data_IF_358957883243
#
_entry.id   IF_358957883243
#
_cell.length_a   1.000
_cell.length_b   1.000
_cell.length_c   1.000
_cell.angle_alpha   90.00
_cell.angle_beta   90.00
_cell.angle_gamma   90.00
#
_symmetry.space_group_name_H-M   'P 1'
#
loop_
_entity.id
_entity.type
_entity.pdbx_description
1 polymer ?
#
# COMPACT_ATOMS: atom_id res chain seq x y z
N UNK A 1 -15.78 -18.57 -2.42
CA UNK A 1 -15.11 -18.55 -3.67
C UNK A 1 -16.33 -19.48 -4.70
N UNK A 2 -16.23 -19.71 -6.00
CA UNK A 2 -16.92 -20.44 -6.80
C UNK A 2 -15.87 -20.72 -7.86
N UNK A 3 -16.16 -22.18 -8.27
CA UNK A 3 -15.26 -22.91 -9.51
C UNK A 3 -15.74 -23.09 -11.04
N UNK A 4 -15.39 -22.53 -11.74
CA UNK A 4 -16.23 -22.77 -12.75
C UNK A 4 -14.90 -23.49 -14.24
N UNK A 5 -14.91 -24.74 -14.90
CA UNK A 5 -14.48 -25.34 -15.68
C UNK A 5 -14.66 -24.60 -17.08
N UNK A 6 -13.38 -24.37 -17.26
CA UNK A 6 -13.17 -23.51 -18.50
C UNK A 6 -13.71 -24.59 -19.83
N UNK A 7 -14.28 -24.50 -20.42
CA UNK A 7 -15.24 -24.92 -21.66
C UNK A 7 -14.54 -24.36 -22.94
N UNK A 8 -15.20 -22.74 -22.95
CA UNK A 8 -15.53 -21.73 -24.26
C UNK A 8 -15.77 -20.66 -23.75
N UNK A 9 -15.40 -19.31 -24.44
CA UNK A 9 -15.63 -18.24 -23.88
C UNK A 9 -17.00 -17.80 -23.59
N UNK A 10 -18.43 -18.06 -24.71
CA UNK A 10 -19.81 -18.17 -23.85
C UNK A 10 -20.22 -18.78 -23.28
N UNK A 11 -19.96 -19.57 -22.69
CA UNK A 11 -20.67 -20.61 -21.61
C UNK A 11 -19.61 -20.03 -20.66
N UNK A 12 -18.38 -20.12 -20.64
CA UNK A 12 -17.54 -19.26 -19.43
C UNK A 12 -18.63 -17.79 -18.99
N UNK A 13 -19.26 -16.71 -19.66
CA UNK A 13 -19.62 -15.47 -19.54
C UNK A 13 -20.88 -15.93 -18.64
N UNK A 14 -21.95 -16.96 -19.60
CA UNK A 14 -23.14 -16.97 -18.53
C UNK A 14 -22.99 -17.70 -17.33
N UNK A 15 -22.03 -18.45 -16.92
CA UNK A 15 -21.82 -18.71 -15.51
C UNK A 15 -21.00 -18.13 -14.69
N UNK A 16 -20.72 -16.90 -15.20
CA UNK A 16 -20.29 -16.08 -14.40
C UNK A 16 -21.69 -14.87 -13.87
N UNK A 17 -22.24 -15.10 -15.09
CA UNK A 17 -23.53 -13.79 -14.90
C UNK A 17 -24.17 -14.60 -14.58
N UNK A 18 -24.72 -15.94 -14.42
CA UNK A 18 -25.58 -16.77 -13.73
C UNK A 18 -25.27 -16.68 -12.25
N UNK A 19 -23.81 -16.71 -11.55
CA UNK A 19 -23.44 -16.81 -10.39
C UNK A 19 -23.74 -15.55 -9.84
N UNK A 20 -23.40 -14.29 -10.42
CA UNK A 20 -23.57 -12.59 -10.44
C UNK A 20 -25.10 -12.32 -9.70
N UNK A 21 -25.73 -13.07 -10.51
CA UNK A 21 -26.76 -11.72 -10.63
C UNK A 21 -27.80 -11.38 -9.67
N UNK A 22 -27.93 -12.61 -8.91
CA UNK A 22 -28.48 -11.86 -7.31
C UNK A 22 -28.13 -11.85 -6.32
N UNK A 23 -26.56 -11.78 -6.33
CA UNK A 23 -25.67 -11.45 -4.89
C UNK A 23 -25.12 -10.32 -4.90
N UNK A 24 -25.05 -9.55 -3.54
CA UNK A 24 -24.53 -8.39 -3.55
C UNK A 24 -22.82 -8.48 -3.32
N UNK A 25 -22.27 -7.59 -3.78
CA UNK A 25 -20.82 -7.97 -3.98
C UNK A 25 -20.32 -6.09 -4.51
N UNK A 26 -19.47 -5.80 -3.68
CA UNK A 26 -18.55 -4.60 -4.22
C UNK A 26 -17.30 -5.05 -5.29
N UNK A 27 -16.94 -5.95 -5.09
CA UNK A 27 -15.70 -6.85 -6.61
C UNK A 27 -15.97 -8.08 -6.44
N UNK A 28 -16.39 -8.17 -7.88
CA UNK A 28 -16.06 -9.86 -8.91
C UNK A 28 -14.22 -9.70 -9.19
N UNK A 29 -14.04 -11.22 -8.21
CA UNK A 29 -12.23 -11.03 -8.57
C UNK A 29 -12.43 -12.61 -9.25
N UNK A 30 -11.73 -12.44 -10.47
CA UNK A 30 -11.78 -14.21 -11.38
C UNK A 30 -10.44 -14.06 -11.43
N UNK A 31 -9.90 -14.95 -11.40
CA UNK A 31 -8.47 -15.87 -11.71
C UNK A 31 -9.00 -17.15 -12.63
N UNK A 32 -7.47 -16.57 -13.86
CA UNK A 32 -7.37 -17.26 -14.54
C UNK A 32 -6.52 -18.06 -14.96
N UNK A 33 -6.63 -19.30 -16.02
CA UNK A 33 -5.16 -19.62 -16.34
C UNK A 33 -4.86 -18.75 -17.48
N UNK A 34 -3.28 -18.50 -17.27
CA UNK A 34 -2.41 -17.40 -17.81
C UNK A 34 -2.77 -17.24 -19.24
N UNK A 35 -2.90 -18.39 -19.89
CA UNK A 35 -3.28 -18.10 -21.59
C UNK A 35 -5.19 -17.65 -21.67
N UNK A 36 -5.97 -17.48 -20.52
CA UNK A 36 -6.95 -16.72 -20.58
C UNK A 36 -7.30 -15.60 -20.06
N UNK A 37 -5.98 -15.30 -19.39
CA UNK A 37 -5.74 -13.69 -19.24
C UNK A 37 -6.49 -12.57 -20.29
N UNK A 38 -6.33 -13.11 -21.67
CA UNK A 38 -6.48 -12.01 -22.71
C UNK A 38 -8.02 -12.25 -23.04
N UNK A 39 -8.75 -13.51 -22.54
CA UNK A 39 -10.09 -13.81 -23.29
C UNK A 39 -11.20 -13.35 -22.74
N UNK A 40 -10.73 -12.48 -21.14
CA UNK A 40 -12.29 -12.08 -20.73
C UNK A 40 -12.27 -10.66 -20.68
N UNK A 41 -13.21 -10.36 -21.33
CA UNK A 41 -13.63 -9.05 -21.76
C UNK A 41 -14.59 -8.45 -20.88
N UNK A 42 -14.20 -7.53 -19.60
CA UNK A 42 -15.32 -7.19 -18.87
C UNK A 42 -16.79 -6.37 -19.43
N UNK A 43 -16.96 -6.12 -20.63
CA UNK A 43 -18.24 -5.44 -21.03
C UNK A 43 -19.20 -6.80 -21.27
N UNK A 44 -18.73 -7.91 -21.29
CA UNK A 44 -19.57 -9.32 -21.36
C UNK A 44 -19.85 -9.71 -20.00
N UNK A 45 -18.95 -9.39 -18.59
CA UNK A 45 -19.69 -9.50 -17.58
C UNK A 45 -20.63 -8.46 -17.39
N UNK A 46 -22.31 -8.84 -16.97
CA UNK A 46 -23.51 -8.26 -16.96
C UNK A 46 -23.20 -7.84 -15.23
N UNK A 47 -22.28 -6.65 -14.76
CA UNK A 47 -22.33 -5.94 -13.70
C UNK A 47 -21.78 -4.65 -13.84
N UNK A 48 -22.34 -3.54 -12.73
CA UNK A 48 -21.85 -2.08 -12.31
C UNK A 48 -20.83 -2.25 -11.06
N UNK A 49 -20.28 -3.28 -10.76
CA UNK A 49 -18.83 -3.40 -9.57
C UNK A 49 -17.74 -4.00 -10.67
N UNK A 50 -17.02 -3.17 -9.47
CA UNK A 50 -15.71 -3.41 -9.75
C UNK A 50 -15.08 -5.01 -10.56
N UNK A 51 -14.15 -5.31 -11.62
CA UNK A 51 -13.94 -6.61 -11.41
C UNK A 51 -12.37 -6.25 -12.29
N UNK A 52 -11.85 -7.46 -11.40
CA UNK A 52 -10.29 -7.78 -11.59
C UNK A 52 -9.99 -9.23 -11.70
N UNK A 53 -8.94 -8.95 -12.98
CA UNK A 53 -8.39 -10.47 -13.61
C UNK A 53 -7.39 -10.67 -13.58
N UNK A 54 -6.92 -11.75 -12.35
CA UNK A 54 -5.43 -12.29 -12.32
C UNK A 54 -4.85 -13.56 -12.69
N UNK A 55 -3.95 -14.41 -13.36
CA UNK A 55 -3.76 -15.46 -13.72
C UNK A 55 -3.81 -16.01 -12.22
N UNK A 56 -3.39 -15.05 -11.07
CA UNK A 56 -2.72 -16.22 -9.81
C UNK A 56 -3.79 -15.72 -8.87
N UNK A 57 -4.63 -14.94 -8.62
CA UNK A 57 -5.49 -14.42 -7.43
C UNK A 57 -6.29 -15.25 -6.73
N UNK A 58 -6.76 -16.65 -7.21
CA UNK A 58 -7.60 -17.66 -6.65
C UNK A 58 -7.12 -19.02 -6.29
N UNK A 59 -6.11 -19.03 -7.06
CA UNK A 59 -5.64 -20.27 -7.68
C UNK A 59 -4.69 -21.06 -6.71
N UNK A 60 -5.11 -22.36 -5.52
CA UNK A 60 -3.82 -22.90 -4.97
C UNK A 60 -2.97 -23.69 -6.07
N UNK A 61 -3.19 -24.25 -7.16
CA UNK A 61 -2.14 -25.11 -7.96
C UNK A 61 -2.80 -24.22 -9.77
N UNK A 62 -2.01 -24.82 -10.05
CA UNK A 62 -1.77 -24.56 -11.83
C UNK A 62 -3.04 -25.76 -12.17
N UNK A 63 -4.64 -25.32 -12.64
CA UNK A 63 -5.25 -25.82 -13.66
C UNK A 63 -5.86 -25.36 -14.07
N UNK A 64 -6.96 -25.68 -15.22
CA UNK A 64 -7.31 -24.89 -16.16
C UNK A 64 -9.01 -24.30 -15.88
N UNK A 65 -9.15 -24.47 -14.31
CA UNK A 65 -10.29 -23.34 -14.25
C UNK A 65 -10.35 -22.42 -13.83
N UNK A 66 -11.42 -21.49 -14.00
CA UNK A 66 -11.66 -20.30 -13.51
C UNK A 66 -12.26 -20.08 -12.03
N UNK A 67 -11.81 -19.46 -11.38
CA UNK A 67 -12.01 -19.21 -10.13
C UNK A 67 -12.50 -18.22 -9.56
N UNK A 68 -13.56 -17.70 -9.17
CA UNK A 68 -14.77 -16.33 -8.73
C UNK A 68 -14.81 -16.00 -7.42
N UNK A 69 -14.69 -15.20 -6.95
CA UNK A 69 -14.93 -14.58 -5.67
C UNK A 69 -15.81 -13.51 -5.54
N UNK A 70 -16.64 -13.25 -4.44
CA UNK A 70 -17.71 -12.08 -4.71
C UNK A 70 -16.67 -11.67 -3.49
N UNK A 71 -16.52 -9.86 -3.41
CA UNK A 71 -15.93 -9.48 -2.25
C UNK A 71 -17.21 -8.15 -2.01
N UNK A 72 -17.57 -8.22 -0.55
CA UNK A 72 -17.99 -7.30 -0.02
C UNK A 72 -17.53 -6.12 0.95
N UNK A 73 -17.04 -4.91 0.27
CA UNK A 73 -16.58 -3.82 1.25
C UNK A 73 -17.30 -3.67 2.57
N UNK A 74 -17.12 -5.30 3.51
CA UNK A 74 -17.44 -4.65 4.69
C UNK A 74 -16.37 -3.20 5.26
N UNK A 75 -16.55 -2.27 6.03
CA UNK A 75 -15.28 -1.38 6.39
C UNK A 75 -15.03 -1.83 7.13
N UNK A 76 -13.50 -1.95 6.50
CA UNK A 76 -12.58 -2.28 7.27
C UNK A 76 -11.37 -1.81 6.54
N UNK A 77 -10.46 -1.93 7.71
CA UNK A 77 -8.93 -1.10 7.79
C UNK A 77 -8.09 -1.96 7.62
N UNK A 78 -6.94 -1.26 6.38
CA UNK A 78 -5.57 -2.45 6.18
C UNK A 78 -4.28 -1.22 6.06
N UNK A 79 -3.35 -1.97 7.51
CA UNK A 79 -2.12 -1.25 7.72
C UNK A 79 -1.26 -2.03 6.92
N UNK A 80 -0.42 -1.77 6.10
CA UNK A 80 1.12 -2.11 5.98
C UNK A 80 2.46 -1.55 6.36
N UNK A 81 2.65 -2.09 6.59
CA UNK A 81 3.63 -1.36 7.80
C UNK A 81 5.25 -2.03 7.11
N UNK A 82 6.30 -1.80 7.48
CA UNK A 82 7.76 -2.06 7.11
C UNK A 82 9.34 -1.04 6.19
N UNK A 83 9.93 -1.43 5.79
CA UNK A 83 11.10 -0.49 5.68
C UNK A 83 11.17 0.06 4.53
N UNK A 84 12.17 1.18 4.20
CA UNK A 84 12.03 2.11 2.79
C UNK A 84 12.34 0.74 1.80
N UNK A 85 11.74 0.69 0.86
CA UNK A 85 12.12 -0.08 -0.70
C UNK A 85 11.43 -1.65 -0.74
N UNK A 86 10.57 -1.78 0.34
CA UNK A 86 10.28 -3.41 0.36
C UNK A 86 9.12 -3.03 -0.44
N UNK A 87 8.45 -2.66 -1.05
CA UNK A 87 7.75 -2.48 -2.31
C UNK A 87 6.08 -1.88 -1.77
N UNK A 88 5.67 -1.80 -0.46
CA UNK A 88 4.48 -1.21 0.42
C UNK A 88 3.81 -0.11 -0.39
N UNK A 89 4.49 0.99 -1.09
CA UNK A 89 3.18 1.40 -1.91
C UNK A 89 2.97 1.08 -3.14
N UNK A 90 3.50 0.07 -4.14
CA UNK A 90 3.22 -0.59 -5.16
C UNK A 90 2.16 -1.38 -4.52
N UNK A 91 2.32 -2.48 -3.84
CA UNK A 91 1.84 -3.69 -3.37
C UNK A 91 0.16 -2.99 -2.41
N UNK A 92 0.61 -2.03 -1.87
CA UNK A 92 -0.92 -0.90 -1.60
C UNK A 92 -1.60 -0.56 -2.15
N UNK A 93 -1.09 0.21 -3.40
CA UNK A 93 -2.15 0.84 -4.47
C UNK A 93 -3.00 -0.01 -5.28
N UNK A 94 -2.15 -1.67 -5.56
CA UNK A 94 -2.66 -2.71 -6.15
C UNK A 94 -3.65 -3.08 -5.36
N UNK A 95 -3.53 -3.35 -4.28
CA UNK A 95 -4.15 -3.40 -3.24
C UNK A 95 -5.83 -2.68 -2.98
N UNK A 96 -5.54 -1.70 -2.80
CA UNK A 96 -6.25 -0.37 -2.77
C UNK A 96 -7.33 -0.39 -4.27
N UNK A 97 -6.72 -0.53 -5.28
CA UNK A 97 -7.86 -0.94 -6.03
C UNK A 97 -8.19 -1.82 -6.40
N UNK A 98 -7.83 -2.85 -5.78
CA UNK A 98 -8.67 -4.66 -6.29
C UNK A 98 -9.68 -4.79 -4.73
N UNK A 99 -9.69 -3.76 -3.80
CA UNK A 99 -10.44 -4.07 -2.91
C UNK A 99 -11.56 -2.67 -2.85
N UNK A 100 -10.94 -2.13 -4.01
CA UNK A 100 -11.84 -0.32 -3.88
C UNK A 100 -12.06 0.26 -2.88
N UNK A 101 -11.11 0.61 -1.94
CA UNK A 101 -10.35 1.05 -1.03
C UNK A 101 -9.66 2.39 -0.95
N UNK A 102 -10.03 3.50 -0.47
CA UNK A 102 -8.79 4.19 -0.20
C UNK A 102 -7.41 3.81 -0.19
N UNK A 103 -6.24 4.75 -0.69
CA UNK A 103 -5.49 4.38 -0.46
C UNK A 103 -4.38 5.78 0.43
N UNK A 104 -4.26 5.56 1.44
CA UNK A 104 -3.35 6.33 1.99
C UNK A 104 -1.38 6.33 2.61
N UNK A 105 -0.85 6.91 1.21
CA UNK A 105 0.92 6.84 1.92
C UNK A 105 1.13 8.13 2.65
N UNK A 106 1.05 7.77 3.80
CA UNK A 106 1.40 8.73 4.92
C UNK A 106 3.26 9.27 5.13
N UNK A 107 3.57 8.32 4.44
CA UNK A 107 4.99 8.70 3.97
C UNK A 107 5.32 10.08 3.29
N UNK A 108 4.45 10.12 2.49
CA UNK A 108 4.03 11.60 1.30
C UNK A 108 3.79 12.79 2.23
N UNK A 109 3.06 12.63 3.42
CA UNK A 109 2.71 14.26 4.39
C UNK A 109 4.31 13.90 4.86
N UNK A 110 5.10 13.58 5.69
CA UNK A 110 6.12 13.41 6.23
C UNK A 110 7.56 14.34 4.89
N UNK A 111 7.28 13.42 4.15
CA UNK A 111 8.06 14.07 2.91
C UNK A 111 7.43 15.71 2.71
N UNK A 112 6.49 16.41 2.27
CA UNK A 112 5.39 17.08 1.87
C UNK A 112 6.58 18.36 3.04
N UNK A 113 6.38 17.82 4.47
CA UNK A 113 6.94 18.73 5.35
C UNK A 113 8.38 18.99 5.19
N UNK A 114 9.38 17.76 4.89
CA UNK A 114 10.13 17.94 4.45
C UNK A 114 10.92 18.76 3.38
N UNK A 115 10.42 18.69 2.44
CA UNK A 115 10.13 19.40 0.96
C UNK A 115 9.92 21.10 1.23
N UNK A 116 8.96 21.47 2.06
CA UNK A 116 8.62 22.58 2.39
C UNK A 116 9.96 23.12 3.70
N UNK A 117 10.20 22.47 4.77
CA UNK A 117 11.71 22.69 5.64
C UNK A 117 12.81 22.92 4.23
N UNK A 118 12.88 22.03 3.64
CA UNK A 118 14.23 22.06 2.78
C UNK A 118 14.17 23.31 1.67
N UNK A 119 13.02 24.03 1.49
CA UNK A 119 12.75 24.83 0.28
C UNK A 119 12.42 26.38 1.15
N UNK A 120 12.41 26.17 2.49
CA UNK A 120 12.56 27.02 2.85
C UNK A 120 14.08 27.54 4.18
N UNK A 121 15.30 26.27 3.60
CA UNK A 121 15.95 26.75 4.25
C UNK A 121 16.32 26.74 5.66
N UNK A 122 15.02 25.77 6.41
CA UNK A 122 14.91 25.28 7.98
C UNK A 122 16.38 24.17 8.19
N UNK A 123 16.77 24.83 9.40
CA UNK A 123 17.67 23.59 10.08
C UNK A 123 16.36 22.16 10.75
N UNK A 124 16.87 21.62 10.31
CA UNK A 124 16.19 19.80 10.56
C UNK A 124 16.12 19.66 11.70
N UNK A 125 17.24 20.42 12.28
CA UNK A 125 17.20 19.78 14.19
C UNK A 125 17.21 20.79 15.14
N UNK A 126 16.33 21.37 14.26
CA UNK A 126 15.28 22.85 15.15
C UNK A 126 13.59 22.16 15.12
N UNK A 127 13.77 21.76 16.14
CA UNK A 127 12.45 20.92 16.36
C UNK A 127 11.05 22.26 16.13
N UNK A 128 11.30 23.44 16.59
CA UNK A 128 10.42 24.62 17.23
C UNK A 128 10.16 25.32 15.29
N UNK A 129 11.04 25.51 14.58
CA UNK A 129 11.10 25.73 13.26
C UNK A 129 10.59 24.59 12.48
N UNK A 130 10.54 23.14 12.74
CA UNK A 130 10.09 22.45 11.44
C UNK A 130 8.59 22.46 12.37
N UNK A 131 8.22 22.48 13.67
CA UNK A 131 7.08 22.66 14.04
C UNK A 131 6.24 23.97 13.41
N UNK A 132 6.53 24.62 13.35
CA UNK A 132 6.30 26.36 12.79
C UNK A 132 6.12 25.37 11.03
N UNK A 133 6.87 25.28 10.42
CA UNK A 133 6.26 24.81 9.17
C UNK A 133 5.12 23.71 9.14
N UNK A 134 5.17 22.88 9.82
CA UNK A 134 4.24 22.29 10.23
C UNK A 134 2.72 23.04 10.07
N UNK A 135 2.91 23.86 11.30
CA UNK A 135 1.87 24.70 11.69
C UNK A 135 1.12 25.11 10.58
N UNK A 136 2.03 25.91 9.20
CA UNK A 136 1.66 26.61 8.65
C UNK A 136 1.37 25.88 6.75
N UNK A 137 1.12 24.94 7.13
CA UNK A 137 0.52 23.32 5.91
C UNK A 137 -0.60 23.28 6.15
N UNK A 138 -1.43 23.66 5.09
CA UNK A 138 -2.52 23.40 4.70
C UNK A 138 -2.50 21.41 4.08
N UNK A 139 -2.60 20.48 4.89
CA UNK A 139 -2.91 19.26 4.52
C UNK A 139 -4.03 18.85 3.93
N UNK A 140 -4.88 18.32 2.82
CA UNK A 140 -5.86 17.35 2.59
C UNK A 140 -5.51 16.56 1.80
N UNK A 141 -7.12 15.86 1.73
CA UNK A 141 -6.60 14.50 1.22
C UNK A 141 -7.96 14.29 0.28
N UNK A 142 -7.06 14.29 -1.16
CA UNK A 142 -7.93 14.41 -2.52
C UNK A 142 -8.04 13.55 -3.54
N UNK A 143 -8.46 12.20 -3.60
CA UNK A 143 -8.28 11.82 -4.86
C UNK A 143 -7.46 10.44 -4.69
N UNK A 144 -7.32 10.02 -3.30
CA UNK A 144 -6.55 9.41 -2.90
C UNK A 144 -4.94 9.46 -2.56
N UNK A 145 -4.67 10.83 -3.03
CA UNK A 145 -3.50 11.71 -2.78
C UNK A 145 -3.49 12.88 -1.55
N UNK A 146 -2.18 12.71 -1.36
CA UNK A 146 -1.60 14.20 -0.48
C UNK A 146 -2.06 15.35 -0.90
N UNK A 147 -2.71 16.25 -0.65
CA UNK A 147 -2.38 18.02 -1.38
C UNK A 147 -2.20 18.94 -0.66
N UNK A 148 -0.88 19.64 -0.67
CA UNK A 148 -0.70 20.46 0.52
C UNK A 148 -0.49 21.93 -0.01
N UNK A 149 -0.98 22.71 0.85
CA UNK A 149 -0.98 24.49 0.44
C UNK A 149 -1.45 23.98 -1.21
N UNK A 150 -2.99 23.67 -1.43
CA UNK A 150 -3.54 23.47 -2.58
C UNK A 150 -2.74 22.51 -4.20
N UNK A 151 -1.43 21.89 -3.77
CA UNK A 151 -0.55 21.34 -4.20
C UNK A 151 -0.65 19.93 -4.32
N UNK A 152 -0.35 19.00 -5.39
CA UNK A 152 0.08 17.73 -5.59
C UNK A 152 1.33 17.65 -5.71
N UNK A 153 2.70 17.52 -4.43
CA UNK A 153 3.94 17.25 -4.51
C UNK A 153 4.79 16.29 -6.18
N UNK A 154 3.98 15.01 -5.82
CA UNK A 154 3.94 14.29 -6.59
C UNK A 154 5.68 13.78 -6.50
N UNK A 155 6.23 14.06 -7.65
CA UNK A 155 7.91 13.61 -8.01
C UNK A 155 9.09 14.75 -7.29
N UNK A 156 8.31 16.04 -6.54
CA UNK A 156 9.49 17.21 -5.99
C UNK A 156 9.46 15.84 -4.28
N UNK A 157 8.60 15.39 -4.13
CA UNK A 157 8.86 14.70 -2.43
C UNK A 157 9.17 13.28 -3.07
N UNK A 158 10.04 13.14 -3.61
CA UNK A 158 10.62 11.79 -4.34
C UNK A 158 12.01 11.35 -4.17
N UNK A 159 12.53 12.70 -4.21
CA UNK A 159 14.17 12.81 -4.01
C UNK A 159 14.96 12.14 -2.69
N UNK A 160 15.97 11.70 -2.84
CA UNK A 160 17.04 11.09 -1.77
C UNK A 160 17.02 11.97 -0.57
N UNK A 161 17.31 13.49 -0.86
CA UNK A 161 17.18 14.68 -0.22
C UNK A 161 16.09 14.65 0.78
N UNK A 162 15.14 14.98 0.18
CA UNK A 162 13.86 14.72 0.60
C UNK A 162 13.21 13.38 1.50
N UNK A 163 13.65 12.70 1.29
CA UNK A 163 13.60 10.92 1.81
C UNK A 163 14.20 11.03 3.09
N UNK A 164 15.50 11.36 2.84
CA UNK A 164 16.72 11.58 4.06
C UNK A 164 15.77 12.87 5.51
N UNK A 165 15.90 13.78 4.84
CA UNK A 165 14.76 15.18 5.74
C UNK A 165 13.34 14.51 6.17
N UNK A 166 12.87 13.88 5.64
CA UNK A 166 11.94 13.42 6.34
C UNK A 166 12.03 11.97 7.08
N UNK A 167 12.75 11.47 6.89
CA UNK A 167 14.14 10.87 7.87
C UNK A 167 13.63 11.66 9.37
N UNK A 168 14.56 12.53 9.75
CA UNK A 168 14.53 13.29 10.68
C UNK A 168 13.40 13.81 11.25
N UNK A 169 12.83 14.87 10.26
CA UNK A 169 11.97 15.29 10.68
C UNK A 169 10.53 14.38 11.84
N UNK A 170 10.51 13.33 10.93
CA UNK A 170 9.57 12.12 11.64
C UNK A 170 9.99 11.57 12.86
N UNK A 171 11.10 12.02 13.42
CA UNK A 171 11.38 11.64 14.61
C UNK A 171 11.02 12.46 15.79
N UNK A 172 10.54 13.86 15.60
CA UNK A 172 9.67 14.65 16.74
C UNK A 172 8.48 14.11 17.24
N UNK A 173 8.01 14.28 18.44
CA UNK A 173 7.05 13.91 18.85
C UNK A 173 5.98 14.92 18.28
N UNK A 174 6.23 15.98 18.33
CA UNK A 174 5.52 17.12 17.78
C UNK A 174 4.71 17.28 16.56
N UNK A 175 5.72 16.63 15.22
CA UNK A 175 5.69 16.64 13.91
C UNK A 175 4.42 15.17 14.41
N UNK A 176 4.91 14.54 14.84
CA UNK A 176 4.43 12.76 14.74
C UNK A 176 2.38 12.75 15.47
N UNK A 177 2.54 13.62 16.37
CA UNK A 177 1.07 13.56 17.00
C UNK A 177 0.20 14.65 16.15
N UNK A 178 1.08 15.60 15.37
CA UNK A 178 -0.76 16.25 14.69
C UNK A 178 -0.58 15.40 13.25
N UNK A 179 0.43 14.95 12.88
CA UNK A 179 1.00 14.70 11.24
C UNK A 179 -0.20 12.89 11.28
N UNK A 180 -0.20 12.32 12.14
CA UNK A 180 -0.97 11.21 12.99
C UNK A 180 -2.32 11.57 13.18
N UNK A 181 -2.87 12.41 13.96
CA UNK A 181 -4.68 12.87 13.93
C UNK A 181 -5.09 13.49 12.83
N UNK A 182 -4.04 13.79 11.90
CA UNK A 182 -4.66 14.02 10.67
C UNK A 182 -4.82 12.73 9.67
N UNK A 183 -3.94 12.02 9.54
CA UNK A 183 -4.24 10.25 8.92
C UNK A 183 -5.16 9.89 9.59
N UNK A 184 -5.70 9.66 11.15
CA UNK A 184 -6.78 9.16 11.92
C UNK A 184 -7.75 9.87 10.86
N UNK A 185 -8.20 11.02 10.93
CA UNK A 185 -9.26 11.78 10.51
C UNK A 185 -9.35 11.65 9.06
N UNK A 186 -8.28 11.25 8.28
CA UNK A 186 -8.14 10.54 7.23
C UNK A 186 -9.43 9.39 6.82
N UNK A 187 -8.99 8.14 7.70
CA UNK A 187 -9.43 6.76 8.06
C UNK A 187 -10.49 7.04 8.14
N UNK A 188 -10.83 7.69 9.60
CA UNK A 188 -12.48 7.23 10.30
C UNK A 188 -13.38 6.92 9.34
N UNK A 189 -13.72 7.16 8.49
CA UNK A 189 -15.16 7.15 7.69
C UNK A 189 -14.91 6.01 6.48
N UNK A 190 -13.77 5.71 6.27
CA UNK A 190 -13.73 5.34 4.80
C UNK A 190 -13.15 3.66 4.61
N UNK A 191 -13.41 2.61 3.91
CA UNK A 191 -12.34 1.45 4.09
C UNK A 191 -11.19 2.10 2.96
N UNK A 192 -9.99 1.51 3.85
CA UNK A 192 -8.95 2.43 3.65
C UNK A 192 -7.56 1.18 3.63
N UNK A 193 -6.80 1.45 2.83
CA UNK A 193 -5.15 0.85 3.15
C UNK A 193 -4.38 2.04 3.45
N UNK A 194 -3.46 1.83 4.94
CA UNK A 194 -2.13 2.50 4.89
C UNK A 194 -0.94 2.02 4.51
N UNK A 195 -0.04 2.69 3.79
CA UNK A 195 0.95 2.15 3.78
C UNK A 195 2.06 3.88 4.58
N UNK A 196 3.08 2.54 5.81
CA UNK A 196 3.06 3.44 6.34
C UNK A 196 4.61 2.61 7.14
N UNK A 197 5.07 2.89 8.60
CA UNK A 197 6.19 2.28 9.09
C UNK A 197 5.80 2.37 10.23
N UNK A 198 4.16 2.70 10.75
CA UNK A 198 4.21 2.46 12.50
C UNK A 198 1.86 2.57 12.16
N UNK A 199 1.41 2.50 11.07
CA UNK A 199 0.03 2.59 11.00
C UNK A 199 -0.36 1.64 11.46
N UNK A 200 -0.27 0.31 11.72
CA UNK A 200 -0.64 -0.68 12.79
C UNK A 200 -0.75 -0.63 14.29
N UNK A 201 0.79 0.01 14.43
CA UNK A 201 1.17 0.25 15.64
C UNK A 201 0.80 1.79 16.41
N UNK A 202 0.52 2.79 16.00
CA UNK A 202 0.32 3.81 16.24
C UNK A 202 -0.87 4.75 15.40
N UNK A 203 -1.03 4.61 14.11
CA UNK A 203 -2.04 5.22 13.50
C UNK A 203 -3.75 4.42 13.86
N UNK A 204 -3.62 3.42 13.36
CA UNK A 204 -5.29 2.52 13.41
C UNK A 204 -4.32 1.20 14.05
N UNK A 205 -4.36 1.04 15.40
CA UNK A 205 -4.26 0.08 16.01
C UNK A 205 -5.23 -1.16 15.84
N UNK A 206 -6.80 -0.72 16.07
CA UNK A 206 -7.36 -1.86 15.84
C UNK A 206 -7.93 -2.42 14.54
N UNK A 207 -7.14 -2.29 13.41
CA UNK A 207 -6.79 -1.91 11.97
C UNK A 207 -7.21 -3.82 11.86
N UNK A 208 -8.22 -3.86 10.88
CA UNK A 208 -8.79 -5.14 10.97
C UNK A 208 -7.65 -6.33 10.33
N UNK A 209 -6.98 -5.88 9.39
CA UNK A 209 -5.54 -6.56 8.87
C UNK A 209 -4.74 -5.66 9.24
N UNK A 210 -3.67 -6.18 9.84
CA UNK A 210 -1.83 -5.75 9.45
C UNK A 210 -1.41 -6.62 8.97
N UNK A 211 -0.09 -5.82 7.99
CA UNK A 211 0.92 -6.46 7.85
C UNK A 211 1.93 -5.63 7.83
N UNK A 212 3.10 -6.68 7.55
CA UNK A 212 4.48 -5.99 7.83
C UNK A 212 4.81 -6.55 7.08
N UNK A 213 5.51 -5.87 5.76
CA UNK A 213 6.11 -6.35 4.53
C UNK A 213 7.60 -5.81 4.46
N UNK A 214 8.16 -7.35 4.92
CA UNK A 214 9.70 -6.64 4.78
C UNK A 214 10.21 -7.46 3.37
N UNK A 215 12.22 -7.17 3.48
CA UNK A 215 12.80 -7.58 2.86
C UNK A 215 14.40 -6.90 2.79
N UNK A 216 14.99 -8.23 2.62
CA UNK A 216 16.97 -7.75 2.91
C UNK A 216 16.83 -6.05 2.34
N UNK A 217 17.94 -5.48 3.35
CA UNK A 217 18.40 -4.30 2.55
C UNK A 217 19.16 -4.59 1.33
N UNK A 218 19.71 -5.29 0.76
CA UNK A 218 20.47 -6.01 -0.21
C UNK A 218 19.62 -5.97 -1.71
N UNK A 219 18.23 -6.56 -1.55
CA UNK A 219 17.35 -6.50 -1.99
C UNK A 219 16.58 -5.29 -2.38
N UNK A 220 16.35 -4.57 -1.20
CA UNK A 220 15.86 -3.38 -1.58
C UNK A 220 16.62 -2.37 -2.08
N UNK A 221 17.97 -2.15 -1.87
CA UNK A 221 18.88 -1.67 -2.70
C UNK A 221 19.18 -1.80 -4.34
N UNK A 222 19.10 -3.08 -4.18
CA UNK A 222 18.99 -3.89 -5.94
C UNK A 222 17.77 -3.09 -6.51
N UNK A 223 16.61 -3.66 -5.96
CA UNK A 223 15.16 -3.06 -6.54
C UNK A 223 15.40 -1.60 -6.87
N UNK A 224 16.09 -0.91 -6.22
CA UNK A 224 16.01 0.34 -6.25
C UNK A 224 16.53 1.08 -7.14
N UNK A 225 18.01 0.30 -7.10
CA UNK A 225 18.76 0.52 -8.34
C UNK A 225 18.44 0.16 -9.87
N UNK A 226 17.81 -1.08 -10.00
CA UNK A 226 16.90 -0.73 -10.79
C UNK A 226 16.08 -0.21 -11.81
N UNK A 227 15.55 -0.03 -10.70
CA UNK A 227 13.93 1.73 -11.19
C UNK A 227 14.72 2.98 -10.66
N UNK A 228 16.46 3.19 -10.93
CA UNK A 228 17.02 4.35 -10.72
C UNK A 228 16.85 5.11 -12.09
N UNK A 229 16.92 6.58 -12.07
CA UNK A 229 17.56 7.58 -13.55
C UNK A 229 18.41 8.08 -12.71
N UNK A 230 19.07 7.97 -11.81
CA UNK A 230 20.61 9.14 -11.93
C UNK A 230 21.41 7.78 -11.32
N UNK A 231 22.59 8.78 -11.23
CA UNK A 231 23.85 7.91 -11.58
C UNK A 231 24.26 7.18 -9.96
N UNK A 232 23.75 7.37 -9.35
CA UNK A 232 24.10 6.62 -7.51
C UNK A 232 24.40 5.20 -7.85
N UNK A 233 25.85 4.96 -7.04
CA UNK A 233 25.90 3.47 -7.35
C UNK A 233 25.08 2.67 -5.99
N UNK A 234 25.49 1.32 -6.77
CA UNK A 234 24.95 0.39 -5.58
C UNK A 234 25.01 0.52 -4.59
N UNK A 235 26.40 0.51 -4.06
CA UNK A 235 26.96 0.65 -2.67
C UNK A 235 26.15 1.91 -2.02
N UNK A 236 26.46 2.99 -2.49
CA UNK A 236 25.84 4.42 -1.89
C UNK A 236 23.97 4.03 -1.35
N UNK A 237 23.39 2.93 -2.56
CA UNK A 237 21.79 3.53 -2.31
C UNK A 237 21.81 1.93 -0.29
N UNK A 238 22.59 1.31 -0.86
CA UNK A 238 22.83 0.31 0.29
C UNK A 238 23.48 1.00 1.68
N UNK A 239 24.44 1.72 1.91
CA UNK A 239 23.85 2.46 2.76
C UNK A 239 23.03 3.65 3.76
N UNK A 240 22.68 4.26 1.91
CA UNK A 240 21.38 4.87 2.33
C UNK A 240 20.16 4.24 2.96
N UNK A 241 20.44 2.90 2.62
CA UNK A 241 18.81 2.43 2.65
C UNK A 241 19.08 1.71 4.64
N UNK A 242 20.25 1.17 4.77
CA UNK A 242 20.81 0.65 6.37
C UNK A 242 20.94 1.90 7.25
N UNK A 243 21.36 3.00 6.89
CA UNK A 243 21.12 4.61 7.55
C UNK A 243 19.79 4.89 8.17
N UNK A 244 18.79 4.86 6.67
CA UNK A 244 17.45 5.13 7.01
C UNK A 244 17.13 3.95 7.79
N UNK A 245 17.20 2.55 7.75
CA UNK A 245 16.65 1.73 8.51
C UNK A 245 16.72 1.58 9.99
N UNK A 246 18.01 1.97 10.22
CA UNK A 246 18.52 2.70 11.55
C UNK A 246 17.79 3.57 12.18
N UNK A 247 17.62 4.46 11.32
CA UNK A 247 16.94 5.82 12.00
C UNK A 247 15.38 5.69 12.21
N UNK A 248 15.04 4.89 11.47
CA UNK A 248 13.94 4.70 11.51
C UNK A 248 13.04 3.53 12.85
N UNK A 249 13.97 2.97 13.05
CA UNK A 249 13.77 1.33 14.13
C UNK A 249 14.53 2.10 15.39
N UNK A 250 15.56 3.21 15.57
CA UNK A 250 16.12 3.57 16.40
C UNK A 250 15.35 4.66 17.07
N UNK A 251 14.38 5.38 16.29
CA UNK A 251 13.40 6.29 16.98
C UNK A 251 12.74 6.22 18.37
N UNK A 252 13.21 7.36 18.98
CA UNK A 252 12.52 7.72 19.89
C UNK A 252 10.73 7.42 20.38
N UNK A 253 10.35 8.04 19.17
CA UNK A 253 8.89 7.68 18.94
C UNK A 253 7.81 6.96 17.89
N UNK A 254 7.48 6.07 18.48
CA UNK A 254 6.69 5.20 17.07
C UNK A 254 7.73 4.30 16.30
N UNK A 255 8.47 3.82 17.18
CA UNK A 255 9.54 3.13 15.80
C UNK A 255 9.39 2.45 14.92
N UNK A 256 9.65 2.04 14.07
CA UNK A 256 9.66 0.92 13.27
C UNK A 256 9.83 -0.16 13.73
N UNK A 257 8.36 -1.36 13.71
CA UNK A 257 8.70 -2.34 14.73
C UNK A 257 7.08 -3.20 13.89
N UNK A 258 7.39 -4.52 13.64
CA UNK A 258 6.35 -5.33 13.64
C UNK A 258 4.87 -5.34 14.76
N UNK A 259 3.55 -4.83 14.52
CA UNK A 259 2.60 -4.89 15.27
C UNK A 259 2.68 -6.76 16.09
N UNK A 260 2.19 -6.24 17.40
CA UNK A 260 2.02 -8.09 17.65
C UNK A 260 1.30 -8.88 16.85
N UNK A 261 0.17 -8.47 16.59
CA UNK A 261 -0.74 -9.19 15.36
C UNK A 261 -0.68 -8.72 14.02
N UNK A 262 0.46 -7.97 13.67
CA UNK A 262 0.77 -7.99 12.03
C UNK A 262 1.42 -9.41 11.90
N UNK A 263 0.82 -9.61 10.72
CA UNK A 263 1.26 -10.72 9.69
C UNK A 263 2.63 -10.39 8.83
N UNK A 264 3.60 -11.07 9.09
CA UNK A 264 4.98 -10.89 8.25
C UNK A 264 4.84 -11.51 6.75
N UNK A 265 5.21 -10.47 5.80
CA UNK A 265 5.26 -10.78 4.58
C UNK A 265 6.76 -10.17 4.25
N UNK A 266 7.90 -11.82 4.21
CA UNK A 266 8.92 -11.73 3.78
C UNK A 266 9.22 -11.51 2.49
N UNK A 267 9.29 -10.73 1.22
CA UNK A 267 9.31 -10.54 0.16
C UNK A 267 10.55 -10.74 -0.76
N UNK A 268 11.34 -11.21 0.01
CA UNK A 268 12.50 -10.96 -0.77
C UNK A 268 12.78 -12.42 -2.05
N UNK A 269 12.31 -13.58 -1.89
CA UNK A 269 11.81 -14.40 -3.15
C UNK A 269 10.33 -14.04 -4.13
N UNK A 270 9.92 -12.55 -3.51
CA UNK A 270 8.69 -13.01 -4.19
C UNK A 270 8.36 -11.77 -5.12
N UNK A 271 7.53 -11.71 -6.26
CA UNK A 271 7.39 -9.86 -7.14
C UNK A 271 6.28 -9.87 -6.22
N UNK A 272 5.97 -8.79 -6.59
CA UNK A 272 4.50 -7.56 -6.39
C UNK A 272 3.32 -8.94 -6.77
N UNK A 273 3.42 -9.53 -8.10
CA UNK A 273 1.73 -9.90 -7.51
C UNK A 273 1.87 -11.33 -6.80
N UNK A 274 2.91 -11.76 -6.29
CA UNK A 274 3.07 -12.94 -5.64
C UNK A 274 2.60 -12.35 -3.80
N UNK A 275 3.19 -10.99 -3.56
CA UNK A 275 3.11 -10.34 -2.57
C UNK A 275 1.45 -10.16 -2.47
N UNK A 276 0.63 -9.09 -3.20
CA UNK A 276 -0.29 -9.17 -3.54
C UNK A 276 -1.23 -9.84 -3.20
N UNK A 277 -1.15 -11.00 -3.80
CA UNK A 277 -2.26 -12.34 -3.66
C UNK A 277 -1.86 -12.72 -2.25
N UNK A 278 -0.67 -13.27 -1.77
CA UNK A 278 -0.69 -13.61 -0.19
C UNK A 278 -1.20 -12.65 0.71
N UNK A 279 -1.24 -11.40 0.60
CA UNK A 279 -2.32 -10.40 1.36
C UNK A 279 -3.69 -10.77 1.19
N UNK A 280 -4.04 -10.67 0.03
CA UNK A 280 -5.35 -10.97 -0.15
C UNK A 280 -5.94 -12.20 -0.02
N UNK A 281 -5.13 -13.22 -0.09
CA UNK A 281 -5.55 -14.73 0.33
C UNK A 281 -5.94 -14.69 2.17
N UNK A 282 -5.04 -13.66 2.88
CA UNK A 282 -5.29 -13.83 4.31
C UNK A 282 -7.05 -12.67 4.22
N UNK A 283 -6.79 -11.64 3.42
CA UNK A 283 -7.67 -10.97 3.67
C UNK A 283 -8.87 -11.46 3.65
N UNK A 284 -9.15 -12.47 2.56
CA UNK A 284 -10.23 -13.46 1.95
C UNK A 284 -10.74 -14.95 2.90
N UNK A 285 -9.67 -14.87 3.88
CA UNK A 285 -9.48 -15.90 4.34
C UNK A 285 -10.30 -15.75 5.58
N UNK A 286 -10.44 -14.83 6.37
CA UNK A 286 -11.13 -14.22 7.13
C UNK A 286 -12.48 -14.52 7.01
N UNK A 287 -12.97 -14.04 5.95
CA UNK A 287 -14.40 -14.07 5.99
C UNK A 287 -14.89 -15.42 5.32
N UNK A 288 -14.04 -16.66 5.53
CA UNK A 288 -14.10 -17.99 4.63
C UNK A 288 -14.11 -19.10 6.11
N UNK A 289 -14.61 -18.25 7.05
CA UNK A 289 -15.03 -19.50 8.38
C UNK A 289 -16.53 -19.45 8.58
#
# INVERSE_FOLDING_TARGET
MKKIKYENEHKLYDEINEYIKDKNFDILLISTPKIMKKVLNDKLINTNKNILTSSRMLRKKDDDNVYIELINNDVYSVTVDGPSGSGKSTVCKLISKILNIEYLDTGSMYRSLAYYCLKQNVNLEDEEKVVKILNNLEITFESSEIKVNNEFLRDKIRTNEVSMAASKVSAYYSVREKLVDIQRHIASDKAIIIDGRDAGTNILKNADYKFYLDASAEIRAKRRFDEQKDDSSYETILEDIKLRDEQDKNRKYAPLRKAEDAVLINSDNMNIDQVVEKILEIIRGRNVL
#
